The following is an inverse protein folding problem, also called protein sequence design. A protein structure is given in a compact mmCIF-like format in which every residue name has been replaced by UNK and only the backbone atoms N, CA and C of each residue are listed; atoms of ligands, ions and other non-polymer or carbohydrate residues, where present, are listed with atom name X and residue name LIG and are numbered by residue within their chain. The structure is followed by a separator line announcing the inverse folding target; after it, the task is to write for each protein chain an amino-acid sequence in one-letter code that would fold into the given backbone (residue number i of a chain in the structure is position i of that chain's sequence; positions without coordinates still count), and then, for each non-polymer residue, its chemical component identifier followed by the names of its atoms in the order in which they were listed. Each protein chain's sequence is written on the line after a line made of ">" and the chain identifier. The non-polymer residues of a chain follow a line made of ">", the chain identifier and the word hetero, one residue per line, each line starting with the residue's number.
data_IF_844962826443
#
_entry.id   IF_844962826443
#
_cell.length_a   1.000
_cell.length_b   1.000
_cell.length_c   1.000
_cell.angle_alpha   90.00
_cell.angle_beta   90.00
_cell.angle_gamma   90.00
#
_symmetry.space_group_name_H-M   'P 1'
#
loop_
_entity.id
_entity.type
_entity.pdbx_description
1 polymer ?
#
# COMPACT_ATOMS: atom_id res chain seq x y z
N UNK A 1 3.20 21.49 21.05
CA UNK A 1 2.80 21.65 19.48
C UNK A 1 2.71 20.40 19.47
N UNK A 2 1.27 19.75 19.05
CA UNK A 2 0.45 18.32 18.92
C UNK A 2 1.26 18.48 16.67
N UNK A 3 1.75 17.83 17.00
CA UNK A 3 2.29 16.68 15.67
C UNK A 3 1.07 16.69 14.70
N UNK A 4 1.16 16.98 13.53
CA UNK A 4 -0.49 16.31 13.19
C UNK A 4 -0.01 14.65 11.80
N UNK A 5 1.60 14.72 11.76
CA UNK A 5 1.92 13.95 10.76
C UNK A 5 3.00 13.34 11.21
N UNK A 6 2.91 12.22 11.62
CA UNK A 6 3.95 11.43 11.68
C UNK A 6 4.33 10.15 10.86
N UNK A 7 5.69 10.24 10.77
CA UNK A 7 6.57 9.13 9.64
C UNK A 7 7.31 8.69 10.60
N UNK A 8 7.38 7.16 9.81
CA UNK A 8 8.09 6.19 10.17
C UNK A 8 7.88 5.19 9.42
N UNK A 9 10.53 5.00 8.78
CA UNK A 9 10.56 3.56 7.91
C UNK A 9 9.85 2.37 8.95
N UNK A 10 9.26 1.74 7.73
CA UNK A 10 8.74 0.21 8.07
C UNK A 10 10.36 -0.85 8.54
N UNK A 11 10.80 -0.24 7.22
CA UNK A 11 12.14 -1.22 7.25
C UNK A 11 13.33 -0.67 7.84
N UNK A 12 14.74 -1.86 8.16
CA UNK A 12 15.88 -0.92 8.24
C UNK A 12 16.41 -0.43 7.13
N UNK A 13 17.30 0.24 6.17
CA UNK A 13 18.03 1.05 5.68
C UNK A 13 18.35 0.00 4.62
N UNK A 14 18.68 -1.70 4.89
CA UNK A 14 18.83 -2.03 4.13
C UNK A 14 18.16 -2.88 3.15
N UNK A 15 16.28 -2.98 4.20
CA UNK A 15 15.13 -3.53 3.50
C UNK A 15 14.83 -2.67 2.65
N UNK A 16 13.78 -3.51 2.12
CA UNK A 16 12.59 -3.34 1.30
C UNK A 16 11.79 -1.96 1.43
N UNK A 17 12.03 -1.06 0.61
CA UNK A 17 11.38 0.10 1.84
C UNK A 17 9.92 0.74 1.60
N UNK A 18 10.12 0.90 2.94
CA UNK A 18 8.18 1.62 3.00
C UNK A 18 8.34 2.46 4.22
N UNK A 19 7.22 3.32 3.54
CA UNK A 19 7.16 4.52 4.68
C UNK A 19 5.63 4.34 5.13
N UNK A 20 6.02 4.58 6.02
CA UNK A 20 4.03 4.87 6.44
C UNK A 20 3.83 6.31 7.26
N UNK A 21 3.70 7.00 6.84
CA UNK A 21 2.61 8.47 7.35
C UNK A 21 1.16 8.31 7.88
N UNK A 22 2.06 8.53 9.20
CA UNK A 22 0.11 8.76 9.82
C UNK A 22 -0.04 9.79 10.18
N UNK A 23 -2.06 9.93 9.81
CA UNK A 23 -2.20 11.44 9.04
C UNK A 23 -3.72 11.32 10.58
N UNK A 24 -3.11 11.94 11.86
CA UNK A 24 -3.15 11.28 13.24
C UNK A 24 -4.60 12.05 13.35
N UNK A 25 -5.31 13.31 12.63
CA UNK A 25 -6.45 14.04 12.97
C UNK A 25 -7.47 13.43 11.82
N UNK A 26 -7.22 12.76 10.71
CA UNK A 26 -8.27 12.65 10.27
C UNK A 26 -8.03 10.79 10.05
N UNK A 27 -7.51 9.85 10.47
CA UNK A 27 -7.52 8.65 10.80
C UNK A 27 -7.17 7.80 9.20
N UNK A 28 -6.31 8.21 8.74
CA UNK A 28 -5.92 7.56 7.81
C UNK A 28 -4.21 7.81 8.03
N UNK A 29 -3.75 7.31 7.40
CA UNK A 29 -2.72 6.83 7.20
C UNK A 29 -2.03 6.69 5.41
N UNK A 30 -1.02 7.23 5.35
CA UNK A 30 -0.15 7.36 3.75
C UNK A 30 1.04 5.76 3.34
N UNK A 31 0.98 5.45 2.44
CA UNK A 31 2.34 4.39 2.28
C UNK A 31 3.10 5.43 1.54
N UNK A 32 4.53 5.09 1.19
CA UNK A 32 5.24 5.89 0.22
C UNK A 32 6.85 4.37 -0.05
N UNK A 33 6.28 3.80 -1.21
CA UNK A 33 6.46 2.72 -1.51
C UNK A 33 6.28 1.40 -0.93
N UNK A 34 5.94 0.46 -1.58
CA UNK A 34 5.16 -0.88 -1.15
C UNK A 34 6.52 -2.08 -1.60
N UNK A 35 7.41 -2.17 -0.23
CA UNK A 35 8.67 -3.19 -0.76
C UNK A 35 8.26 -4.12 0.71
N UNK A 36 8.60 -4.21 1.68
CA UNK A 36 8.00 -5.19 2.61
C UNK A 36 7.10 -5.11 3.84
N UNK A 37 5.84 -5.23 3.60
CA UNK A 37 5.04 -4.25 4.45
C UNK A 37 5.07 -5.54 6.10
N UNK A 38 5.66 -6.46 5.80
CA UNK A 38 5.33 -7.51 7.02
C UNK A 38 5.54 -7.36 8.37
N UNK A 39 5.89 -6.22 8.64
CA UNK A 39 6.70 -5.38 9.66
C UNK A 39 5.10 -4.53 10.32
N UNK A 40 4.15 -4.09 9.45
CA UNK A 40 2.91 -3.52 9.73
C UNK A 40 2.08 -4.04 10.04
N UNK A 41 1.66 -4.12 11.33
CA UNK A 41 -0.18 -5.11 11.99
C UNK A 41 -1.02 -4.70 10.84
N UNK A 42 -2.21 -5.38 10.72
CA UNK A 42 -3.34 -5.21 10.04
C UNK A 42 -4.62 -3.60 10.12
N UNK A 43 -4.32 -3.67 11.54
CA UNK A 43 -4.89 -2.37 11.67
C UNK A 43 -4.53 -1.01 11.53
N UNK A 44 -3.04 -0.92 11.11
CA UNK A 44 -2.33 0.21 10.19
C UNK A 44 -2.58 -0.08 8.92
N UNK A 45 -2.24 -1.02 8.45
CA UNK A 45 -2.70 -1.18 7.00
C UNK A 45 -3.69 -0.77 6.30
N UNK A 46 -5.32 -0.71 7.37
CA UNK A 46 -6.01 -0.62 7.52
C UNK A 46 -6.56 0.27 7.53
N UNK A 47 -6.01 1.43 8.01
CA UNK A 47 -5.98 3.19 7.89
C UNK A 47 -5.72 3.74 6.34
N UNK A 48 -4.80 2.74 5.95
CA UNK A 48 -4.16 3.24 4.85
C UNK A 48 -5.11 3.82 3.81
N UNK A 49 -4.75 4.67 3.05
CA UNK A 49 -6.15 5.55 2.11
C UNK A 49 -5.15 5.31 0.83
N UNK A 50 -4.13 5.97 1.02
CA UNK A 50 -3.76 6.57 -0.42
C UNK A 50 -2.05 5.88 -0.44
N UNK A 51 -1.79 5.33 -1.32
CA UNK A 51 0.02 4.67 -1.65
C UNK A 51 0.77 5.38 -2.72
N UNK A 52 1.70 5.69 -2.68
CA UNK A 52 2.71 6.35 -3.23
C UNK A 52 3.73 5.43 -4.18
N UNK A 53 3.79 4.89 -5.25
CA UNK A 53 4.83 3.80 -5.51
C UNK A 53 5.99 4.51 -5.99
N UNK A 54 7.12 5.02 -5.98
CA UNK A 54 8.27 5.83 -6.66
C UNK A 54 8.48 5.00 -8.50
N UNK A 55 8.59 3.85 -8.01
CA UNK A 55 8.55 3.18 -9.31
C UNK A 55 8.51 1.76 -8.63
N UNK A 56 8.47 0.38 -9.84
CA UNK A 56 8.01 -0.56 -9.65
C UNK A 56 8.98 -1.67 -9.59
N UNK A 57 10.28 -1.45 -9.35
CA UNK A 57 11.31 -2.38 -8.97
C UNK A 57 10.87 -3.41 -8.25
N UNK A 58 11.51 -4.50 -8.05
CA UNK A 58 10.68 -5.41 -7.21
C UNK A 58 10.75 -5.00 -5.54
N UNK A 59 12.29 -4.07 -5.18
CA UNK A 59 12.08 -3.71 -3.41
C UNK A 59 11.14 -2.96 -3.26
N UNK A 60 10.30 -1.81 -4.41
CA UNK A 60 9.64 -1.05 -4.19
C UNK A 60 8.02 -1.68 -3.94
N UNK A 61 7.57 -2.60 -4.65
CA UNK A 61 6.30 -3.16 -5.13
C UNK A 61 6.32 -4.30 -4.24
N UNK A 62 6.97 -5.48 -3.92
CA UNK A 62 7.07 -6.31 -3.41
C UNK A 62 5.59 -6.97 -2.80
N UNK A 63 5.70 -6.10 -1.79
CA UNK A 63 4.32 -6.05 -0.66
C UNK A 63 3.15 -6.07 -1.16
N UNK A 64 2.94 -5.04 -2.89
CA UNK A 64 1.79 -5.38 -3.22
C UNK A 64 0.87 -6.30 -2.68
N UNK A 65 1.16 -7.92 -2.82
CA UNK A 65 0.13 -8.75 -2.83
C UNK A 65 -0.32 -8.83 -1.84
N UNK A 66 1.02 -8.99 -0.23
CA UNK A 66 0.06 -9.20 0.85
C UNK A 66 -0.69 -8.23 1.24
N UNK A 67 -0.47 -6.64 1.03
CA UNK A 67 -1.37 -5.19 1.17
C UNK A 67 -3.11 -5.80 0.65
N UNK A 68 -2.76 -6.34 -0.46
CA UNK A 68 -4.10 -6.69 -1.41
C UNK A 68 -4.66 -7.54 -0.61
N UNK A 69 -4.06 -8.72 0.25
CA UNK A 69 -4.79 -9.67 0.80
C UNK A 69 -5.32 -9.08 2.18
N UNK A 70 -5.17 -8.24 2.69
CA UNK A 70 -5.29 -7.94 3.95
C UNK A 70 -6.30 -6.91 3.20
N UNK A 71 -6.54 -5.92 2.90
CA UNK A 71 -7.41 -5.04 2.15
C UNK A 71 -8.43 -5.51 1.87
N UNK A 72 -8.64 -6.10 0.92
CA UNK A 72 -9.52 -6.59 -0.16
C UNK A 72 -10.33 -7.58 0.81
N UNK A 73 -12.10 -6.41 0.25
CA UNK A 73 -13.26 -6.78 1.17
C UNK A 73 -13.36 -6.58 2.82
N UNK A 74 -11.97 -5.39 3.10
CA UNK A 74 -12.47 -4.67 3.97
C UNK A 74 -12.21 -3.37 3.97
N UNK A 75 -11.27 -2.40 2.83
CA UNK A 75 -12.07 -1.64 2.43
C UNK A 75 -12.89 -1.27 1.18
N UNK A 76 -13.27 0.47 1.21
CA UNK A 76 -14.16 0.61 -0.07
C UNK A 76 -13.32 0.69 -1.22
N UNK A 77 -12.20 1.15 -1.31
CA UNK A 77 -10.99 1.21 -1.82
C UNK A 77 -9.86 2.08 -1.03
N UNK A 78 -8.82 2.00 -2.18
CA UNK A 78 -7.61 2.43 -2.15
C UNK A 78 -7.22 3.17 -3.47
N UNK A 79 -6.12 4.36 -3.09
CA UNK A 79 -6.23 4.80 -3.99
C UNK A 79 -4.55 4.77 -4.47
N UNK A 80 -4.22 4.12 -5.36
CA UNK A 80 -3.01 3.97 -6.01
C UNK A 80 -2.24 5.07 -6.77
N UNK A 81 -0.61 5.35 -6.68
CA UNK A 81 -0.32 6.43 -7.50
C UNK A 81 1.23 5.95 -7.90
N UNK A 82 1.33 6.20 -9.15
CA UNK A 82 2.42 6.42 -9.65
C UNK A 82 2.88 7.24 -10.65
N UNK A 83 3.99 6.53 -11.28
CA UNK A 83 4.77 7.27 -12.78
C UNK A 83 3.77 6.87 -13.85
N UNK A 84 4.84 6.95 -14.55
CA UNK A 84 4.15 6.68 -16.30
C UNK A 84 4.01 5.17 -16.61
N UNK A 85 3.21 4.61 -17.00
CA UNK A 85 2.73 2.84 -17.16
C UNK A 85 2.64 2.40 -15.31
N UNK A 86 2.53 2.81 -14.41
CA UNK A 86 1.99 2.40 -12.98
C UNK A 86 0.78 1.78 -13.30
N UNK A 87 -0.32 2.06 -13.81
CA UNK A 87 -2.01 1.49 -13.73
C UNK A 87 -2.04 0.24 -14.88
N UNK A 88 -0.92 0.59 -15.96
CA UNK A 88 -1.04 -0.59 -16.90
C UNK A 88 0.11 -2.25 -15.78
N UNK A 89 0.68 -1.97 -15.17
CA UNK A 89 1.33 -2.40 -13.93
C UNK A 89 0.75 -3.75 -13.13
N UNK A 90 -0.16 -2.37 -12.68
CA UNK A 90 -1.36 -2.87 -11.78
C UNK A 90 -2.33 -3.86 -12.31
N UNK A 91 -2.84 -3.50 -13.00
CA UNK A 91 -4.12 -4.19 -13.83
C UNK A 91 -2.86 -5.54 -13.56
N UNK A 92 -2.00 -5.68 -14.50
CA UNK A 92 -1.34 -7.45 -14.89
C UNK A 92 -1.60 -7.71 -13.83
N UNK A 93 -1.07 -7.02 -12.79
CA UNK A 93 -0.56 -8.04 -11.67
C UNK A 93 -1.96 -8.19 -10.91
N UNK A 94 -3.12 -7.61 -10.81
CA UNK A 94 -4.64 -8.16 -10.51
C UNK A 94 -4.83 -9.18 -11.78
N UNK A 95 -4.56 -9.22 -12.55
CA UNK A 95 -5.01 -10.39 -13.91
C UNK A 95 -4.26 -11.39 -13.62
N UNK A 96 -3.27 -11.25 -13.11
CA UNK A 96 -2.28 -12.57 -12.62
C UNK A 96 -2.96 -13.34 -11.63
N UNK A 97 -4.23 -13.54 -11.31
CA UNK A 97 -4.76 -13.88 -9.78
C UNK A 97 -6.76 -14.03 -10.50
N UNK A 98 -6.93 -15.62 -9.92
CA UNK A 98 -8.20 -16.10 -10.45
C UNK A 98 -8.96 -15.38 -9.28
N UNK A 99 -9.90 -14.44 -9.49
CA UNK A 99 -10.85 -13.58 -8.67
C UNK A 99 -12.30 -14.19 -8.46
N UNK A 100 -12.75 -14.43 -7.25
CA UNK A 100 -13.90 -15.12 -6.07
C UNK A 100 -14.98 -14.42 -6.97
N UNK A 101 -16.01 -14.61 -7.05
CA UNK A 101 -17.31 -13.84 -7.79
C UNK A 101 -17.56 -12.79 -6.57
N UNK A 102 -17.45 -13.34 -4.86
CA UNK A 102 -18.05 -12.41 -3.77
C UNK A 102 -16.90 -11.19 -3.92
N UNK A 103 -15.23 -10.98 -4.30
CA UNK A 103 -14.23 -10.23 -4.31
C UNK A 103 -14.09 -9.52 -5.34
N UNK A 104 -15.03 -8.29 -5.59
CA UNK A 104 -14.46 -7.60 -6.67
C UNK A 104 -13.32 -6.29 -6.53
N UNK A 105 -12.89 -6.14 -8.02
CA UNK A 105 -11.98 -4.90 -7.58
C UNK A 105 -12.42 -3.63 -8.85
N UNK A 106 -12.17 -2.53 -9.08
CA UNK A 106 -12.02 -2.09 -10.17
C UNK A 106 -10.98 -0.77 -9.76
N UNK A 107 -10.65 -0.63 -11.13
CA UNK A 107 -9.63 0.15 -11.15
C UNK A 107 -9.35 1.53 -12.09
#
# INVERSE_FOLDING_TARGET
>A
MRQLLEASPVNDPFGYPVLYVDLRDERRALLFDLGDIGALPPRKLLRVSHVFVSHTHMDHFAGFDQFLRVVLGRKEGIVLLGGPGFVDQVEHKLRAYTWNVVHRYSV
#
